data_IF_022554295219
#
_entry.id   IF_022554295219
#
_cell.length_a   1.000
_cell.length_b   1.000
_cell.length_c   1.000
_cell.angle_alpha   90.00
_cell.angle_beta   90.00
_cell.angle_gamma   90.00
#
_symmetry.space_group_name_H-M   'P 1'
#
loop_
_entity.id
_entity.type
_entity.pdbx_description
1 polymer ?
#
# COMPACT_ATOMS: atom_id res chain seq x y z
N UNK A 1 -7.44 -0.15 25.15
CA UNK A 1 -7.07 1.09 25.30
C UNK A 1 -7.99 0.73 23.90
N UNK A 2 -9.07 2.16 23.80
CA UNK A 2 -9.78 2.61 22.71
C UNK A 2 -8.68 3.45 21.67
N UNK A 3 -8.67 3.76 20.52
CA UNK A 3 -8.23 4.44 19.73
C UNK A 3 -9.38 4.81 18.78
N UNK A 4 -8.88 5.96 18.39
CA UNK A 4 -9.27 6.55 16.89
C UNK A 4 -8.56 6.61 16.07
N UNK A 5 -8.82 6.26 15.20
CA UNK A 5 -7.14 5.75 14.36
C UNK A 5 -8.34 6.21 12.53
N UNK A 6 -7.04 7.06 11.88
CA UNK A 6 -7.42 7.74 10.44
C UNK A 6 -6.15 6.77 9.54
N UNK A 7 -6.39 6.40 8.99
CA UNK A 7 -6.07 5.07 8.05
C UNK A 7 -6.16 6.03 6.61
N UNK A 8 -4.51 6.55 6.54
CA UNK A 8 -4.74 7.62 4.40
C UNK A 8 -3.50 6.21 4.06
N UNK A 9 -3.96 6.21 2.63
CA UNK A 9 -3.24 5.31 1.60
C UNK A 9 -4.42 5.48 0.27
N UNK A 10 -2.94 5.35 -0.62
CA UNK A 10 -3.25 5.60 -2.33
C UNK A 10 -4.47 4.25 -2.47
N UNK A 11 -4.65 3.36 -2.04
CA UNK A 11 -5.11 2.15 -2.17
C UNK A 11 -5.48 1.30 -1.20
N UNK A 12 -6.46 0.39 -1.44
CA UNK A 12 -7.15 -0.36 -0.91
C UNK A 12 -8.42 -1.45 -1.65
N UNK A 13 -8.23 -2.64 -1.30
CA UNK A 13 -9.24 -3.80 -1.86
C UNK A 13 -10.35 -3.64 -1.27
N UNK A 14 -11.54 -3.81 -1.67
CA UNK A 14 -11.51 -3.96 -3.28
C UNK A 14 -11.89 -2.50 -4.31
N UNK A 15 -11.45 -1.33 -3.67
CA UNK A 15 -12.21 -0.15 -4.40
C UNK A 15 -10.84 -0.01 -5.63
N UNK A 16 -10.14 -0.33 -5.37
CA UNK A 16 -8.74 0.49 -5.99
C UNK A 16 -7.36 -0.33 -5.52
N UNK A 17 -6.94 -0.97 -6.43
CA UNK A 17 -5.49 -2.12 -6.92
C UNK A 17 -4.58 -1.99 -7.81
N UNK A 18 -3.34 -1.75 -7.49
CA UNK A 18 -2.17 -1.69 -7.83
C UNK A 18 -1.38 -2.48 -7.33
N UNK A 19 -0.99 -2.70 -6.16
CA UNK A 19 -0.18 -3.34 -5.18
C UNK A 19 -0.27 -4.26 -3.71
N UNK A 20 0.37 -4.75 -2.87
CA UNK A 20 -0.02 -5.74 -2.03
C UNK A 20 -0.39 -4.71 -0.88
N UNK A 21 -0.15 -3.42 -0.88
CA UNK A 21 -0.56 -2.28 0.39
C UNK A 21 -1.86 -2.40 0.27
N UNK A 22 -2.72 -2.43 -1.18
CA UNK A 22 -4.56 -2.28 -1.19
C UNK A 22 -4.46 -3.45 0.04
N UNK A 23 -4.13 -4.80 -0.19
CA UNK A 23 -4.76 -5.86 0.77
C UNK A 23 -4.08 -5.46 2.22
N UNK A 24 -3.30 -4.98 2.71
CA UNK A 24 -3.51 -4.47 4.18
C UNK A 24 -4.45 -3.48 4.35
N UNK A 25 -4.75 -2.98 3.82
CA UNK A 25 -5.81 -1.46 3.63
C UNK A 25 -7.07 -2.12 3.35
N UNK A 26 -7.18 -2.63 2.86
CA UNK A 26 -8.45 -3.40 2.68
C UNK A 26 -8.96 -4.68 3.94
N UNK A 27 -7.91 -5.24 4.83
CA UNK A 27 -8.17 -6.13 5.33
C UNK A 27 -7.82 -5.42 6.87
N UNK A 28 -6.70 -4.93 7.11
CA UNK A 28 -6.43 -4.62 8.32
C UNK A 28 -7.20 -3.71 8.84
N UNK A 29 -8.00 -2.99 8.46
CA UNK A 29 -9.26 -2.14 9.29
C UNK A 29 -9.78 -2.44 10.46
N UNK A 30 -10.54 -4.31 9.14
CA UNK A 30 -11.90 -4.73 9.78
C UNK A 30 -11.14 -5.19 11.20
N UNK A 31 -10.13 -5.67 11.41
CA UNK A 31 -9.54 -6.55 12.94
C UNK A 31 -9.04 -5.54 13.61
N UNK A 32 -8.88 -3.70 13.53
CA UNK A 32 -8.65 -3.39 13.95
C UNK A 32 -10.00 -2.57 14.58
N UNK A 33 -11.40 -2.67 14.27
CA UNK A 33 -12.65 -2.41 14.53
C UNK A 33 -12.69 -3.43 15.38
N UNK A 34 -12.72 -4.37 15.46
CA UNK A 34 -13.27 -5.59 15.80
C UNK A 34 -12.39 -5.73 17.21
N UNK A 35 -11.27 -4.91 17.03
CA UNK A 35 -10.55 -5.32 18.58
C UNK A 35 -11.30 -3.92 19.64
N UNK A 36 -12.33 -3.24 18.68
CA UNK A 36 -12.94 -1.94 19.58
C UNK A 36 -12.24 -0.58 19.02
N UNK A 37 -11.98 -0.04 18.34
CA UNK A 37 -10.94 0.68 18.01
C UNK A 37 -12.32 1.57 16.62
N UNK A 38 -12.07 2.66 17.00
CA UNK A 38 -12.77 3.41 15.45
C UNK A 38 -11.65 3.89 14.70
N UNK A 39 -12.08 3.32 13.67
CA UNK A 39 -11.21 3.17 12.36
C UNK A 39 -11.90 3.81 11.04
N UNK A 40 -11.16 4.52 10.27
CA UNK A 40 -11.66 5.29 9.35
C UNK A 40 -10.67 5.29 7.82
N UNK A 41 -10.85 5.04 6.59
CA UNK A 41 -10.05 4.77 5.99
C UNK A 41 -10.15 5.64 5.44
N UNK A 42 -9.34 6.57 4.31
CA UNK A 42 -9.04 7.68 3.63
C UNK A 42 -8.15 7.34 1.86
N UNK A 43 -8.96 7.28 1.08
CA UNK A 43 -8.78 6.91 -0.37
C UNK A 43 -9.04 7.83 -1.58
N UNK A 44 -8.11 7.92 -2.47
CA UNK A 44 -8.31 8.65 -3.66
C UNK A 44 -9.64 7.97 -4.62
N UNK A 45 -10.70 8.63 -5.42
CA UNK A 45 -11.73 8.27 -5.89
C UNK A 45 -10.87 8.12 -7.23
N UNK A 46 -10.59 6.54 -7.70
CA UNK A 46 -10.37 6.61 -8.81
C UNK A 46 -11.27 6.45 -10.00
N UNK A 47 -11.49 6.22 -11.03
CA UNK A 47 -12.18 5.63 -12.10
C UNK A 47 -12.90 4.09 -11.73
N UNK A 48 -12.11 3.55 -10.98
CA UNK A 48 -12.30 2.24 -11.18
C UNK A 48 -12.97 1.96 -9.85
N UNK A 49 -13.22 2.96 -9.50
CA UNK A 49 -13.92 2.85 -7.82
C UNK A 49 -15.02 3.03 -8.41
N UNK A 50 -16.32 1.81 -8.74
CA UNK A 50 -17.64 1.90 -8.91
C UNK A 50 -18.47 2.43 -7.95
N UNK A 51 -19.27 4.10 -8.11
CA UNK A 51 -20.26 4.25 -6.39
C UNK A 51 -20.78 3.70 -6.69
N UNK A 52 -21.95 3.07 -7.42
CA UNK A 52 -22.97 2.10 -7.41
C UNK A 52 -22.44 1.21 -6.55
N UNK A 53 -21.85 0.04 -7.40
CA UNK A 53 -21.49 -1.41 -6.87
C UNK A 53 -21.22 -0.84 -5.18
N UNK A 54 -20.61 0.17 -4.57
CA UNK A 54 -20.00 0.12 -3.40
C UNK A 54 -20.79 1.22 -2.37
N UNK A 55 -22.28 1.26 -3.46
CA UNK A 55 -23.10 2.17 -2.48
C UNK A 55 -22.69 3.54 -2.03
N UNK A 56 -21.84 4.37 -2.43
CA UNK A 56 -20.93 5.32 -2.22
C UNK A 56 -22.06 6.69 -2.25
N UNK A 57 -22.01 7.19 -0.76
CA UNK A 57 -23.03 8.46 -0.66
C UNK A 57 -22.08 9.74 -0.47
N UNK A 58 -22.78 10.35 -1.75
CA UNK A 58 -22.06 12.19 -1.35
C UNK A 58 -21.95 12.58 -0.12
N UNK A 59 -21.46 12.99 0.52
CA UNK A 59 -21.40 13.89 1.82
C UNK A 59 -21.69 15.37 1.26
N UNK A 60 -22.44 16.05 2.77
CA UNK A 60 -22.87 17.10 2.53
C UNK A 60 -21.41 17.97 2.43
N UNK A 61 -21.78 19.06 1.84
CA UNK A 61 -20.36 20.33 1.34
C UNK A 61 -19.04 19.83 0.14
N UNK A 62 -18.43 21.05 1.03
CA UNK A 62 -17.40 20.56 -0.29
C UNK A 62 -15.92 20.80 0.39
N UNK A 63 -14.95 20.12 0.38
CA UNK A 63 -13.31 19.50 1.15
C UNK A 63 -12.82 20.72 0.97
N UNK A 64 -12.53 21.87 1.76
CA UNK A 64 -11.32 22.75 1.51
C UNK A 64 -10.01 22.58 1.55
N UNK A 65 -8.60 22.37 0.56
CA UNK A 65 -7.54 21.56 0.27
C UNK A 65 -6.71 22.87 0.83
N UNK A 66 -5.78 23.66 1.48
CA UNK A 66 -4.61 24.45 1.23
C UNK A 66 -3.69 23.69 0.58
N UNK A 67 -3.08 24.27 -0.81
CA UNK A 67 -1.84 23.18 -0.92
C UNK A 67 -0.75 24.67 -1.46
N UNK A 68 -0.54 25.17 -0.31
CA UNK A 68 0.35 26.24 -0.36
C UNK A 68 0.32 27.39 -1.51
N UNK A 69 1.16 27.28 -2.49
CA UNK A 69 1.85 28.23 -3.58
C UNK A 69 0.12 28.55 -4.30
N UNK A 70 -0.21 26.98 -4.50
CA UNK A 70 -1.38 26.94 -5.65
C UNK A 70 -2.71 26.87 -5.04
N UNK A 71 -2.37 27.99 -3.79
CA UNK A 71 -3.81 28.10 -3.15
C UNK A 71 -4.79 27.09 -2.52
N UNK A 72 -6.03 27.73 -2.22
CA UNK A 72 -7.27 26.99 -2.19
C UNK A 72 -7.65 25.70 -3.28
N UNK A 73 -7.69 24.14 -2.83
CA UNK A 73 -8.28 23.25 -3.89
C UNK A 73 -9.35 22.61 -3.67
N UNK A 74 -10.39 21.96 -3.98
CA UNK A 74 -11.64 21.70 -3.84
C UNK A 74 -12.00 20.33 -3.69
N UNK A 75 -12.49 19.87 -3.31
CA UNK A 75 -12.66 17.84 -3.48
C UNK A 75 -14.14 17.99 -3.07
N UNK A 76 -14.69 16.88 -3.70
CA UNK A 76 -15.98 16.26 -2.86
C UNK A 76 -15.59 14.95 -2.31
N UNK A 77 -16.55 14.73 -1.18
CA UNK A 77 -16.07 13.27 -0.25
C UNK A 77 -17.50 12.17 -0.85
N UNK A 78 -17.02 11.01 -1.55
CA UNK A 78 -18.04 10.07 -0.84
C UNK A 78 -17.80 9.20 0.41
N UNK A 79 -18.53 8.56 1.05
CA UNK A 79 -18.53 7.80 2.03
C UNK A 79 -19.26 6.35 1.88
N UNK A 80 -18.69 5.47 1.93
CA UNK A 80 -19.15 4.08 1.64
C UNK A 80 -18.35 3.17 2.71
N UNK A 81 -18.30 1.83 2.75
CA UNK A 81 -17.50 0.92 4.01
C UNK A 81 -16.80 -0.11 3.42
N UNK A 82 -15.48 -1.18 4.02
CA UNK A 82 -15.09 -1.34 4.05
C UNK A 82 -16.36 -2.73 3.48
N UNK A 83 -16.31 -4.07 2.46
CA UNK A 83 -17.10 -4.67 2.34
C UNK A 83 -17.33 -5.66 3.64
N UNK A 84 -18.03 -6.35 4.62
CA UNK A 84 -17.99 -7.37 4.95
C UNK A 84 -17.74 -6.30 6.64
N UNK A 85 -17.86 -5.57 6.47
CA UNK A 85 -17.24 -4.35 8.08
C UNK A 85 -17.91 -3.02 7.93
N UNK A 86 -18.43 -2.34 9.37
CA UNK A 86 -18.58 -1.38 9.56
C UNK A 86 -17.55 -0.08 9.25
N UNK A 87 -16.85 -0.64 9.04
CA UNK A 87 -15.37 0.31 8.54
C UNK A 87 -15.85 1.66 7.55
N UNK A 88 -16.22 2.57 7.82
CA UNK A 88 -16.35 3.84 6.93
C UNK A 88 -14.60 4.32 5.94
N UNK A 89 -15.37 4.41 4.42
CA UNK A 89 -14.30 4.75 3.99
C UNK A 89 -15.10 5.73 2.81
N UNK A 90 -13.71 7.10 2.97
CA UNK A 90 -14.03 8.47 2.38
C UNK A 90 -12.83 8.28 1.47
N UNK A 91 -13.71 8.36 0.08
CA UNK A 91 -13.17 8.78 -1.24
C UNK A 91 -12.77 10.22 -1.54
N UNK A 92 -12.18 10.68 -1.80
CA UNK A 92 -11.50 12.14 -2.41
C UNK A 92 -11.73 12.43 -3.83
N UNK A 93 -12.93 12.63 -4.35
CA UNK A 93 -13.41 13.17 -5.74
C UNK A 93 -12.86 14.25 -5.95
N UNK A 94 -11.78 14.61 -6.61
CA UNK A 94 -11.29 15.70 -7.59
C UNK A 94 -10.45 15.32 -8.78
N UNK A 95 -11.30 15.44 -10.10
CA UNK A 95 -11.27 15.37 -11.55
C UNK A 95 -9.64 15.60 -12.05
N UNK A 96 -9.23 16.24 -11.91
CA UNK A 96 -7.88 16.69 -11.99
C UNK A 96 -6.49 15.66 -11.58
N UNK A 97 -6.74 15.33 -10.54
CA UNK A 97 -6.17 14.29 -9.85
C UNK A 97 -6.16 12.99 -9.86
N UNK A 98 -7.56 12.57 -10.22
CA UNK A 98 -8.21 11.47 -9.36
C UNK A 98 -9.05 10.55 -10.37
N UNK A 99 -9.95 11.42 -11.70
CA UNK A 99 -10.35 11.16 -13.00
C UNK A 99 -9.65 10.28 -13.72
N UNK A 100 -8.95 9.33 -13.15
CA UNK A 100 -7.78 8.51 -13.89
C UNK A 100 -8.37 6.88 -13.67
N UNK A 101 -8.11 5.89 -14.75
CA UNK A 101 -8.17 4.72 -15.09
C UNK A 101 -6.97 3.87 -13.84
N UNK A 102 -5.74 4.77 -13.70
CA UNK A 102 -4.26 3.95 -12.91
C UNK A 102 -3.99 5.04 -11.52
N UNK A 103 -3.88 4.35 -11.07
CA UNK A 103 -3.50 4.98 -9.27
C UNK A 103 -2.08 6.12 -9.69
N UNK A 104 -1.08 5.60 -9.82
CA UNK A 104 0.19 6.55 -9.72
C UNK A 104 1.16 6.64 -11.32
N UNK A 105 0.80 5.42 -11.97
CA UNK A 105 1.44 5.41 -13.52
C UNK A 105 0.83 4.65 -14.35
N UNK A 106 1.26 5.30 -15.55
CA UNK A 106 0.90 4.38 -16.69
C UNK A 106 2.13 3.94 -17.98
N UNK A 107 1.89 2.77 -18.11
CA UNK A 107 2.43 2.62 -19.26
C UNK A 107 4.21 2.40 -18.59
N UNK A 108 4.17 2.00 -17.23
CA UNK A 108 5.56 1.98 -16.46
C UNK A 108 5.59 3.23 -16.55
N UNK A 109 5.07 4.81 -16.69
CA UNK A 109 5.28 5.89 -16.39
C UNK A 109 4.99 6.37 -15.13
N UNK A 110 5.21 6.82 -14.22
CA UNK A 110 4.65 8.15 -12.72
C UNK A 110 3.58 9.37 -13.96
N UNK A 111 2.70 9.49 -13.56
CA UNK A 111 2.19 10.78 -13.63
C UNK A 111 3.14 11.72 -13.62
N UNK A 112 3.12 13.14 -13.99
CA UNK A 112 4.17 13.97 -14.20
C UNK A 112 3.23 14.81 -12.73
N UNK A 113 2.31 14.77 -12.15
CA UNK A 113 1.71 15.59 -11.27
C UNK A 113 1.49 14.46 -9.83
N UNK A 114 2.03 13.82 -9.64
CA UNK A 114 2.15 12.82 -8.53
C UNK A 114 2.63 13.18 -7.17
N UNK A 115 3.67 14.21 -7.35
CA UNK A 115 4.09 15.39 -6.51
C UNK A 115 2.58 15.59 -5.91
N UNK A 116 1.73 16.55 -6.82
CA UNK A 116 0.62 17.62 -6.07
C UNK A 116 -0.37 16.37 -5.62
N UNK A 117 -0.92 15.50 -6.37
CA UNK A 117 -1.86 14.19 -6.32
C UNK A 117 -1.78 14.21 -4.98
N UNK A 118 -0.26 13.53 -4.35
CA UNK A 118 -0.18 12.75 -3.37
C UNK A 118 0.17 13.74 -2.01
N UNK A 119 0.54 14.62 -1.69
CA UNK A 119 0.62 16.23 -1.03
C UNK A 119 -0.96 16.56 -1.32
N UNK A 120 -1.92 16.52 -1.93
CA UNK A 120 -3.67 16.88 -2.28
C UNK A 120 -3.60 15.63 -1.12
N UNK A 121 -3.53 14.16 -1.47
CA UNK A 121 -4.18 13.65 -0.79
C UNK A 121 -3.90 13.23 0.68
N UNK A 122 -2.77 13.53 1.27
CA UNK A 122 -2.15 13.77 2.84
C UNK A 122 -2.95 14.72 3.26
N UNK A 123 -3.37 15.95 2.73
CA UNK A 123 -3.92 17.28 2.89
C UNK A 123 -4.74 16.96 3.31
N UNK A 124 -5.61 16.93 2.36
CA UNK A 124 -6.89 16.62 2.53
C UNK A 124 -7.18 15.25 3.48
N UNK A 125 -6.82 14.11 3.51
CA UNK A 125 -7.38 13.56 4.50
C UNK A 125 -6.64 14.04 6.05
N UNK A 126 -6.34 15.21 6.37
CA UNK A 126 -6.34 15.68 7.12
C UNK A 126 -7.29 16.75 7.56
N UNK A 127 -7.69 17.48 6.69
CA UNK A 127 -8.98 18.29 6.18
C UNK A 127 -10.51 17.81 6.38
N UNK A 128 -10.13 16.00 5.93
CA UNK A 128 -11.14 15.62 6.00
C UNK A 128 -11.57 15.55 7.61
N UNK A 129 -10.51 15.26 8.39
CA UNK A 129 -10.82 14.79 9.55
C UNK A 129 -11.98 15.98 10.49
N UNK A 130 -11.28 17.33 9.91
CA UNK A 130 -12.05 18.26 10.25
C UNK A 130 -13.67 18.22 9.91
N UNK A 131 -13.82 17.91 8.65
CA UNK A 131 -15.01 18.50 7.93
C UNK A 131 -16.10 17.41 8.67
N UNK A 132 -15.56 15.91 9.11
CA UNK A 132 -16.39 14.81 9.48
C UNK A 132 -16.21 14.82 10.91
N UNK A 133 -15.98 16.13 11.49
CA UNK A 133 -15.52 15.90 13.15
C UNK A 133 -14.60 14.84 13.75
N UNK A 134 -13.95 14.28 13.18
CA UNK A 134 -12.96 13.07 13.77
C UNK A 134 -11.63 13.37 14.20
N UNK A 135 -11.51 13.48 15.40
CA UNK A 135 -10.28 13.96 16.01
C UNK A 135 -9.96 12.62 16.03
N UNK A 136 -8.59 12.00 15.24
CA UNK A 136 -7.89 10.75 15.72
C UNK A 136 -6.42 11.16 16.80
N UNK A 137 -6.63 9.79 17.14
CA UNK A 137 -5.52 9.59 18.19
C UNK A 137 -4.09 8.95 17.67
N UNK A 138 -4.21 8.79 16.60
CA UNK A 138 -3.42 7.96 15.21
C UNK A 138 -3.94 8.46 13.99
N UNK A 139 -2.89 8.90 13.08
CA UNK A 139 -3.03 8.92 11.81
C UNK A 139 -1.84 8.16 11.15
N UNK A 140 -2.18 7.28 10.35
CA UNK A 140 -1.35 5.55 9.74
C UNK A 140 -1.45 6.46 8.22
N UNK A 141 -0.27 6.58 7.86
CA UNK A 141 0.12 6.50 6.62
C UNK A 141 0.83 5.42 6.04
N UNK A 142 0.31 5.05 4.76
CA UNK A 142 0.89 3.75 3.82
C UNK A 142 1.74 4.27 2.75
N UNK A 143 3.16 4.00 2.83
CA UNK A 143 4.02 4.41 1.84
C UNK A 143 3.72 5.76 1.49
N UNK A 144 5.08 6.14 0.54
CA UNK A 144 5.56 7.46 -0.14
C UNK A 144 4.35 8.54 -0.56
N UNK A 145 3.22 7.70 -0.73
CA UNK A 145 1.51 8.53 -1.15
C UNK A 145 1.55 9.27 -0.16
N UNK A 146 1.59 9.25 0.87
CA UNK A 146 0.92 9.61 2.44
C UNK A 146 2.38 10.00 3.25
N UNK A 147 3.12 9.83 3.03
CA UNK A 147 4.45 9.90 3.82
C UNK A 147 4.61 11.70 4.09
N UNK A 148 3.97 12.39 3.31
CA UNK A 148 3.82 13.90 3.70
C UNK A 148 2.57 14.27 5.08
N UNK A 149 1.73 13.30 5.43
CA UNK A 149 1.10 13.11 6.34
C UNK A 149 2.02 13.78 7.87
N UNK A 150 3.09 12.81 8.15
CA UNK A 150 3.89 12.97 9.33
C UNK A 150 4.89 14.56 9.32
N UNK A 151 4.53 14.84 8.32
CA UNK A 151 5.23 16.34 8.11
C UNK A 151 4.53 17.03 8.12
N UNK A 152 3.08 17.26 7.52
CA UNK A 152 1.95 17.95 7.59
C UNK A 152 1.79 18.33 9.08
N UNK A 153 1.06 17.45 9.96
CA UNK A 153 1.48 17.03 11.35
C UNK A 153 2.20 17.64 12.45
N UNK A 154 3.48 17.68 12.04
CA UNK A 154 4.55 18.21 12.81
C UNK A 154 4.79 19.71 12.72
N UNK A 155 4.68 20.08 11.27
CA UNK A 155 4.78 21.99 10.55
C UNK A 155 3.49 22.23 11.16
N UNK A 156 2.41 22.17 9.90
CA UNK A 156 1.44 22.94 10.06
C UNK A 156 0.02 22.62 10.57
N UNK A 157 -0.07 21.77 11.04
CA UNK A 157 -1.17 21.29 11.71
C UNK A 157 -0.81 21.09 13.44
N UNK A 158 0.70 21.25 13.88
CA UNK A 158 1.14 21.03 15.04
C UNK A 158 0.57 21.03 16.23
N UNK A 159 0.00 23.02 16.04
CA UNK A 159 -0.79 23.40 17.18
C UNK A 159 -2.32 23.69 17.01
N UNK A 160 -3.04 22.37 15.61
CA UNK A 160 -4.45 22.43 15.46
C UNK A 160 -4.76 22.06 16.57
N UNK A 161 -5.95 22.42 17.25
CA UNK A 161 -6.57 21.74 18.46
C UNK A 161 -7.86 20.44 18.11
N UNK A 162 -7.68 19.67 16.55
CA UNK A 162 -8.11 18.28 16.41
C UNK A 162 -6.93 17.40 15.98
N UNK A 163 -6.05 17.77 15.29
CA UNK A 163 -4.81 17.22 14.74
C UNK A 163 -3.71 17.39 15.35
N UNK A 164 -3.49 18.33 16.22
CA UNK A 164 -1.98 18.70 16.68
C UNK A 164 -1.53 17.64 17.99
N UNK A 165 -2.43 16.46 18.21
CA UNK A 165 -2.61 15.81 19.72
C UNK A 165 -2.62 14.13 19.11
N UNK A 166 -2.45 14.23 17.57
CA UNK A 166 -2.47 12.60 16.96
C UNK A 166 -1.03 12.27 17.07
N UNK A 167 -0.74 10.89 17.32
CA UNK A 167 0.58 9.99 16.67
C UNK A 167 0.30 9.90 15.24
N UNK A 168 1.52 9.83 14.60
CA UNK A 168 1.69 9.57 13.44
C UNK A 168 2.44 7.72 13.12
N UNK A 169 1.70 7.16 12.30
CA UNK A 169 2.42 6.07 11.75
C UNK A 169 2.70 5.93 10.22
N UNK A 170 3.93 5.55 9.89
CA UNK A 170 4.47 5.28 8.78
C UNK A 170 4.65 4.03 8.62
N UNK A 171 4.01 3.01 7.71
CA UNK A 171 4.57 1.87 7.16
C UNK A 171 5.17 1.78 5.96
N UNK A 172 5.84 1.14 5.88
CA UNK A 172 6.64 1.43 4.20
C UNK A 172 6.77 -0.13 4.27
N UNK A 173 6.08 -0.37 2.82
CA UNK A 173 6.09 -1.28 2.09
C UNK A 173 7.27 -1.56 1.10
N UNK A 174 7.65 -0.72 0.35
CA UNK A 174 8.80 -1.07 -0.43
C UNK A 174 9.11 0.94 -0.62
N UNK A 175 10.71 0.38 0.18
CA UNK A 175 11.69 1.53 -0.12
C UNK A 175 12.53 1.74 -1.35
N UNK A 176 12.31 0.91 -2.23
CA UNK A 176 12.36 1.28 -3.74
C UNK A 176 11.63 2.46 -4.19
N UNK A 177 10.20 2.84 -3.88
CA UNK A 177 9.26 4.29 -4.00
C UNK A 177 9.14 5.00 -2.92
N UNK A 178 9.86 5.92 -3.39
CA UNK A 178 9.99 7.25 -2.24
C UNK A 178 9.53 8.71 -3.03
N UNK A 179 8.89 8.70 -3.59
CA UNK A 179 7.59 9.95 -4.11
C UNK A 179 9.13 10.73 -4.42
N UNK A 180 10.05 11.00 -5.24
CA UNK A 180 11.24 11.65 -5.31
C UNK A 180 10.74 12.82 -6.32
N UNK A 181 11.07 14.57 -6.10
CA UNK A 181 9.81 14.97 -7.15
C UNK A 181 10.91 16.44 -7.27
N UNK A 182 10.55 17.15 -8.31
CA UNK A 182 11.22 18.39 -8.48
C UNK A 182 11.18 19.58 -6.95
N UNK A 183 12.04 20.31 -6.97
CA UNK A 183 11.93 21.30 -5.42
C UNK A 183 10.97 22.30 -5.12
N UNK A 184 9.85 22.32 -6.42
CA UNK A 184 9.21 23.39 -6.51
C UNK A 184 7.96 22.23 -5.38
N UNK A 185 7.71 21.62 -5.24
CA UNK A 185 6.98 20.46 -4.17
C UNK A 185 6.58 21.45 -3.15
N UNK A 186 8.14 21.96 -2.64
CA UNK A 186 7.90 22.34 -1.03
C UNK A 186 6.91 23.82 -1.49
N UNK A 187 6.70 24.11 -2.23
CA UNK A 187 5.32 25.82 -2.52
C UNK A 187 4.17 24.60 -2.77
N UNK A 188 4.26 23.73 -2.83
CA UNK A 188 2.86 23.31 -2.80
C UNK A 188 2.76 22.26 -1.74
N UNK A 189 3.53 22.00 -1.01
CA UNK A 189 3.56 21.99 0.59
C UNK A 189 3.15 22.29 1.28
N UNK A 190 3.66 24.01 1.15
CA UNK A 190 3.65 25.18 2.10
C UNK A 190 4.52 24.96 3.45
N UNK A 191 5.32 24.33 3.52
CA UNK A 191 5.40 23.70 4.86
C UNK A 191 7.12 24.95 5.35
N UNK A 192 7.37 25.44 4.44
CA UNK A 192 8.88 26.63 4.69
C UNK A 192 9.91 25.65 3.91
N UNK A 193 10.66 26.34 3.33
CA UNK A 193 11.92 26.11 2.78
C UNK A 193 12.79 25.51 4.03
N UNK A 194 12.90 25.91 4.93
CA UNK A 194 14.23 25.33 5.96
C UNK A 194 13.33 23.79 6.06
N UNK A 195 11.84 23.24 6.18
CA UNK A 195 12.23 21.64 5.60
C UNK A 195 13.41 21.30 4.52
N UNK A 196 13.04 21.63 3.78
CA UNK A 196 14.21 20.90 2.48
C UNK A 196 15.86 21.34 2.56
N UNK A 197 15.89 20.34 3.20
CA UNK A 197 17.58 20.11 3.62
C UNK A 197 17.94 18.15 3.88
N UNK A 198 19.11 18.55 4.04
CA UNK A 198 19.77 16.79 4.20
C UNK A 198 18.93 16.08 5.00
N UNK A 199 18.51 16.51 5.94
CA UNK A 199 17.98 15.68 7.21
C UNK A 199 16.27 15.44 7.08
N UNK A 200 15.60 16.79 6.23
CA UNK A 200 14.21 16.73 5.81
C UNK A 200 13.71 16.06 4.68
N UNK A 201 13.61 16.73 3.84
CA UNK A 201 13.25 16.33 2.98
C UNK A 201 13.82 16.41 1.62
N UNK A 202 15.13 16.91 1.62
CA UNK A 202 16.15 17.33 0.46
C UNK A 202 16.81 15.68 0.05
N UNK A 203 16.69 15.25 -0.98
CA UNK A 203 17.53 14.37 -0.95
C UNK A 203 18.25 14.36 -2.94
N UNK A 204 19.17 14.75 -3.44
CA UNK A 204 20.30 15.01 -4.44
C UNK A 204 19.54 15.92 -5.27
N UNK A 205 18.94 17.07 -4.68
CA UNK A 205 18.17 18.41 -4.95
C UNK A 205 17.41 18.34 -5.22
N UNK A 206 16.43 17.14 -4.76
CA UNK A 206 14.89 16.65 -4.99
C UNK A 206 14.02 16.60 -3.49
N UNK A 207 12.78 17.11 -3.70
CA UNK A 207 11.87 16.80 -2.32
C UNK A 207 11.58 15.06 -2.58
N UNK A 208 12.27 14.78 -1.59
CA UNK A 208 11.83 13.02 -0.93
C UNK A 208 10.72 12.92 0.04
N UNK A 209 9.29 12.79 -0.31
CA UNK A 209 8.56 12.54 0.24
C UNK A 209 8.44 11.65 1.18
N UNK A 210 8.88 10.55 1.11
CA UNK A 210 8.78 9.08 1.69
C UNK A 210 10.40 10.03 2.83
N UNK A 211 11.36 10.24 2.74
CA UNK A 211 12.22 10.68 3.57
C UNK A 211 11.67 11.42 4.73
N UNK A 212 10.72 12.38 4.39
CA UNK A 212 10.20 13.39 4.66
C UNK A 212 9.50 12.81 5.99
N UNK A 213 8.84 11.74 5.53
CA UNK A 213 7.79 11.12 6.08
C UNK A 213 8.51 10.17 7.34
N UNK A 214 9.61 9.97 6.97
CA UNK A 214 10.73 9.10 8.21
C UNK A 214 10.81 9.77 9.13
N UNK A 215 11.54 10.88 8.88
CA UNK A 215 11.91 11.86 9.55
C UNK A 215 11.08 12.51 10.59
N UNK A 216 9.77 12.94 10.14
CA UNK A 216 9.01 13.38 10.98
C UNK A 216 7.91 12.26 11.71
N UNK A 217 7.54 11.15 11.54
CA UNK A 217 6.74 10.28 11.93
C UNK A 217 6.65 9.56 13.43
N UNK A 218 5.82 9.62 14.30
CA UNK A 218 6.38 9.17 15.91
C UNK A 218 6.44 7.64 15.44
N UNK A 219 5.89 6.61 14.92
CA UNK A 219 6.47 5.71 14.64
C UNK A 219 6.38 5.18 13.20
N UNK A 220 7.68 4.10 13.16
CA UNK A 220 8.05 3.68 11.74
C UNK A 220 7.71 2.29 11.69
N UNK A 221 7.09 1.76 11.04
CA UNK A 221 6.87 0.47 10.83
C UNK A 221 7.10 -0.59 9.45
N UNK A 222 7.41 -1.54 9.04
CA UNK A 222 7.11 -2.31 7.97
C UNK A 222 6.89 -3.38 7.87
N UNK A 223 6.86 -4.55 6.60
CA UNK A 223 6.29 -6.20 6.33
C UNK A 223 6.83 -7.13 7.03
N UNK A 224 7.83 -6.83 7.70
CA UNK A 224 8.63 -7.86 8.87
C UNK A 224 9.81 -7.50 9.41
N UNK A 225 10.40 -8.08 10.45
CA UNK A 225 11.33 -7.85 10.99
C UNK A 225 12.46 -8.07 10.47
N UNK A 226 12.48 -9.13 9.33
CA UNK A 226 13.60 -8.95 8.31
C UNK A 226 13.85 -7.43 7.72
N UNK A 227 12.78 -7.30 7.12
CA UNK A 227 12.68 -6.58 6.13
C UNK A 227 12.86 -4.69 7.10
N UNK A 228 12.64 -4.43 8.05
CA UNK A 228 12.94 -3.83 8.87
C UNK A 228 14.50 -3.45 9.31
N UNK A 229 15.34 -4.57 9.10
CA UNK A 229 16.35 -4.89 8.85
C UNK A 229 17.48 -4.60 7.82
N UNK A 230 16.76 -5.04 6.83
CA UNK A 230 17.16 -5.19 6.07
C UNK A 230 17.36 -3.63 4.95
N UNK A 231 16.69 -2.70 4.80
CA UNK A 231 16.00 -1.09 4.84
C UNK A 231 17.22 -0.15 5.18
N UNK A 232 17.59 -0.75 6.40
CA UNK A 232 19.22 0.19 7.35
C UNK A 232 20.20 -0.63 6.41
N UNK A 233 20.21 -1.08 5.80
CA UNK A 233 21.56 -1.38 4.82
C UNK A 233 21.54 -0.79 3.33
N UNK A 234 23.03 -0.61 2.96
CA UNK A 234 22.83 0.04 1.44
C UNK A 234 22.31 -0.89 0.86
N UNK A 235 22.14 -1.84 0.70
CA UNK A 235 21.74 -2.88 -0.54
C UNK A 235 20.07 -2.80 -0.26
N UNK A 236 19.55 -2.48 0.15
CA UNK A 236 17.93 -2.75 0.49
C UNK A 236 17.56 -1.11 1.15
N UNK A 237 18.28 -0.07 1.53
CA UNK A 237 17.92 1.24 2.07
C UNK A 237 17.30 2.36 0.78
N UNK A 238 18.20 2.10 -0.55
CA UNK A 238 18.03 3.01 -1.61
C UNK A 238 18.46 4.04 -1.34
N UNK A 239 19.47 4.66 -0.49
CA UNK A 239 19.80 5.50 -0.51
C UNK A 239 19.20 6.34 0.74
N UNK A 240 18.27 5.45 1.26
CA UNK A 240 17.65 5.88 2.86
C UNK A 240 17.96 5.37 4.04
N UNK A 241 18.72 4.82 3.47
CA UNK A 241 19.23 3.74 4.95
C UNK A 241 19.77 4.37 6.25
N UNK A 242 20.49 5.73 5.58
CA UNK A 242 21.29 6.82 7.16
C UNK A 242 20.04 6.77 7.87
N UNK A 243 18.98 7.67 7.23
CA UNK A 243 17.66 8.13 7.86
C UNK A 243 16.88 7.10 8.69
N UNK A 244 16.66 5.86 7.75
CA UNK A 244 15.86 4.86 8.99
C UNK A 244 16.95 5.19 10.16
N UNK A 245 18.50 4.18 9.50
CA UNK A 245 18.78 4.21 10.87
C UNK A 245 19.23 4.74 11.90
N UNK A 246 19.07 6.65 11.67
CA UNK A 246 18.74 7.52 12.82
C UNK A 246 17.11 6.91 13.37
N UNK A 247 16.28 6.43 12.71
CA UNK A 247 14.78 6.48 13.21
C UNK A 247 14.90 4.76 13.84
N UNK A 248 16.28 4.28 13.76
CA UNK A 248 15.62 2.69 14.11
C UNK A 248 14.99 2.58 15.65
N UNK A 249 14.93 3.87 16.37
CA UNK A 249 14.73 3.08 17.93
C UNK A 249 12.87 3.23 17.88
N UNK A 250 12.63 3.91 16.36
CA UNK A 250 10.96 4.37 16.41
C UNK A 250 10.63 3.13 15.53
N UNK A 251 11.56 2.35 14.85
CA UNK A 251 11.29 1.50 13.60
C UNK A 251 10.46 -0.04 13.85
N UNK A 252 9.88 -0.53 13.77
CA UNK A 252 9.40 -2.05 14.09
C UNK A 252 8.96 -2.72 12.90
N UNK A 253 9.37 -4.23 12.57
CA UNK A 253 8.46 -4.96 11.81
C UNK A 253 7.53 -5.81 12.12
N UNK A 254 6.15 -5.54 11.41
CA UNK A 254 5.33 -6.18 11.68
C UNK A 254 5.08 -6.91 10.43
N UNK A 255 5.15 -8.11 10.76
CA UNK A 255 4.80 -9.20 9.69
C UNK A 255 2.89 -9.28 8.70
N UNK A 256 3.31 -8.90 7.28
CA UNK A 256 1.47 -8.94 6.71
C UNK A 256 0.86 -10.45 7.43
N UNK A 257 -0.08 -10.24 7.33
CA UNK A 257 -0.74 -11.49 7.60
C UNK A 257 -1.48 -11.24 6.69
N UNK A 258 -2.33 -12.43 6.87
CA UNK A 258 -3.34 -13.23 5.79
C UNK A 258 -5.04 -12.95 5.99
N UNK A 259 -5.91 -12.29 5.71
CA UNK A 259 -7.64 -12.85 5.89
C UNK A 259 -7.64 -14.02 5.68
N UNK A 260 -7.95 -14.75 6.95
CA UNK A 260 -8.28 -16.13 6.93
C UNK A 260 -9.67 -16.20 7.05
N UNK A 261 -10.52 -15.01 6.51
CA UNK A 261 -11.60 -15.16 5.83
C UNK A 261 -12.07 -15.79 4.58
N UNK A 262 -11.38 -15.15 3.99
CA UNK A 262 -10.98 -15.62 2.63
C UNK A 262 -10.23 -16.58 2.14
N UNK A 263 -8.93 -16.70 2.38
CA UNK A 263 -7.64 -17.56 2.14
C UNK A 263 -7.94 -19.00 3.21
N UNK A 264 -8.72 -19.17 3.75
CA UNK A 264 -9.22 -20.44 4.08
C UNK A 264 -8.97 -21.71 3.11
N UNK A 265 -8.35 -22.76 3.24
CA UNK A 265 -8.72 -23.99 2.89
C UNK A 265 -9.56 -24.81 2.76
N UNK A 266 -10.26 -24.48 4.15
CA UNK A 266 -11.08 -25.39 4.86
C UNK A 266 -12.26 -25.28 4.51
N UNK A 267 -12.49 -23.57 3.80
CA UNK A 267 -13.91 -23.25 3.52
C UNK A 267 -13.70 -22.17 2.31
N UNK A 268 -12.50 -22.35 1.37
CA UNK A 268 -12.34 -21.83 0.31
C UNK A 268 -13.44 -22.66 -0.84
N UNK A 269 -14.39 -21.82 -1.57
CA UNK A 269 -15.48 -22.60 -2.45
C UNK A 269 -14.55 -22.60 -3.91
N UNK A 270 -13.07 -22.19 -4.52
CA UNK A 270 -12.54 -22.34 -5.52
C UNK A 270 -11.70 -23.27 -5.52
N UNK A 271 -11.40 -24.14 -4.41
CA UNK A 271 -10.37 -25.50 -4.16
C UNK A 271 -11.79 -26.23 -4.66
N UNK A 272 -11.11 -27.80 -5.85
CA UNK A 272 -11.78 -28.73 -6.02
C UNK A 272 -12.39 -29.59 -4.56
N UNK A 273 -11.81 -29.66 -3.48
CA UNK A 273 -12.04 -30.15 -2.20
C UNK A 273 -11.45 -29.64 -0.87
N UNK A 274 -11.82 -29.07 0.21
CA UNK A 274 -11.27 -28.47 1.18
C UNK A 274 -10.54 -29.53 1.60
N UNK A 275 -9.68 -28.70 2.75
CA UNK A 275 -8.63 -29.52 3.03
C UNK A 275 -7.88 -28.91 4.31
N UNK A 276 -7.18 -29.12 5.41
CA UNK A 276 -6.81 -28.37 6.44
C UNK A 276 -5.33 -28.95 6.85
N UNK A 277 -4.93 -27.84 7.81
CA UNK A 277 -3.25 -28.34 8.48
C UNK A 277 -3.27 -30.00 8.88
N UNK A 278 -4.59 -30.40 9.70
CA UNK A 278 -4.68 -31.48 9.99
C UNK A 278 -5.46 -32.69 9.18
N UNK A 279 -5.68 -32.56 8.42
CA UNK A 279 -6.43 -32.82 7.21
C UNK A 279 -6.10 -32.80 5.33
N UNK A 280 -4.95 -33.39 5.34
CA UNK A 280 -4.70 -33.21 3.92
C UNK A 280 -5.13 -33.77 2.44
N UNK A 281 -6.60 -34.69 3.30
CA UNK A 281 -7.07 -35.44 1.93
C UNK A 281 -7.38 -34.80 0.54
N UNK A 282 -8.21 -33.79 1.09
CA UNK A 282 -8.65 -33.00 -0.35
C UNK A 282 -7.40 -32.49 -0.93
N UNK A 283 -6.23 -32.22 -0.49
CA UNK A 283 -5.16 -31.56 -0.79
C UNK A 283 -4.82 -32.13 -2.68
N UNK A 284 -4.83 -33.81 -2.30
CA UNK A 284 -4.74 -34.64 -3.18
C UNK A 284 -5.70 -34.18 -4.97
N UNK A 285 -6.79 -34.17 -4.70
CA UNK A 285 -7.59 -33.56 -5.63
C UNK A 285 -7.53 -32.18 -5.88
N UNK A 286 -7.27 -31.47 -5.20
CA UNK A 286 -6.92 -30.01 -5.22
C UNK A 286 -5.80 -30.32 -6.89
N UNK A 287 -4.62 -30.90 -6.67
CA UNK A 287 -3.42 -31.34 -7.25
C UNK A 287 -3.80 -31.67 -8.69
N UNK A 288 -4.85 -32.59 -9.10
CA UNK A 288 -5.33 -33.25 -9.72
C UNK A 288 -6.45 -32.48 -10.54
N UNK A 289 -7.13 -31.65 -9.95
CA UNK A 289 -7.57 -30.77 -10.86
C UNK A 289 -7.16 -29.97 -11.26
N UNK A 290 -6.27 -29.03 -10.67
CA UNK A 290 -4.89 -28.45 -11.35
C UNK A 290 -4.11 -29.10 -12.43
N UNK A 291 -3.76 -30.10 -12.51
CA UNK A 291 -2.88 -30.82 -13.48
C UNK A 291 -4.10 -31.05 -14.74
N UNK A 292 -5.47 -31.61 -14.28
CA UNK A 292 -6.31 -31.26 -15.40
C UNK A 292 -6.30 -30.05 -16.03
N UNK A 293 -6.57 -29.08 -15.43
CA UNK A 293 -7.39 -27.73 -15.77
C UNK A 293 -5.66 -27.30 -16.79
N UNK A 294 -4.66 -27.55 -16.59
CA UNK A 294 -3.68 -26.96 -17.03
C UNK A 294 -2.97 -27.93 -18.59
N UNK A 295 -4.14 -28.92 -18.33
CA UNK A 295 -3.70 -29.85 -19.34
C UNK A 295 -1.95 -31.05 -19.12
N UNK A 296 -1.73 -30.97 -17.64
CA UNK A 296 -0.40 -31.51 -17.15
C UNK A 296 -1.15 -33.34 -17.18
N UNK A 297 0.23 -33.81 -17.19
CA UNK A 297 -0.34 -35.77 -16.90
C UNK A 297 -0.60 -35.45 -14.97
N UNK A 298 -2.03 -35.96 -14.92
CA UNK A 298 -2.42 -36.70 -13.37
C UNK A 298 -1.80 -37.66 -12.93
N UNK A 299 -0.75 -37.16 -11.85
CA UNK A 299 0.35 -37.98 -11.35
C UNK A 299 -0.08 -37.45 -10.02
N UNK A 300 -0.41 -38.10 -9.28
CA UNK A 300 -0.04 -38.04 -7.45
C UNK A 300 1.24 -37.55 -7.05
N UNK A 301 2.15 -38.63 -7.22
CA UNK A 301 3.04 -38.90 -6.59
C UNK A 301 4.24 -37.74 -7.02
N UNK A 302 4.21 -36.90 -8.17
CA UNK A 302 4.93 -36.12 -9.01
C UNK A 302 4.82 -35.11 -8.31
N UNK A 303 5.67 -34.22 -7.50
CA UNK A 303 5.81 -33.22 -6.73
C UNK A 303 5.09 -31.62 -7.60
N UNK A 304 4.64 -31.02 -7.85
CA UNK A 304 3.68 -30.17 -8.97
C UNK A 304 4.21 -28.94 -8.03
N UNK A 305 5.16 -28.31 -8.36
CA UNK A 305 5.34 -26.82 -7.86
C UNK A 305 4.73 -25.80 -8.95
N UNK A 306 4.23 -24.66 -8.07
CA UNK A 306 3.79 -23.29 -8.55
C UNK A 306 4.29 -22.11 -7.90
N UNK A 307 4.95 -21.49 -8.89
CA UNK A 307 5.33 -19.94 -9.06
C UNK A 307 4.17 -18.92 -9.86
N UNK A 308 3.44 -18.06 -9.12
CA UNK A 308 2.25 -16.84 -8.87
C UNK A 308 3.27 -16.20 -8.46
N UNK A 309 3.90 -15.17 -10.09
CA UNK A 309 4.87 -13.53 -9.23
C UNK A 309 4.90 -12.68 -10.74
N UNK A 310 4.99 -11.87 -10.75
CA UNK A 310 6.16 -10.62 -11.73
C UNK A 310 7.19 -11.44 -11.91
N UNK A 311 7.12 -11.59 -13.31
CA UNK A 311 8.48 -12.33 -14.28
C UNK A 311 9.84 -10.98 -14.34
N UNK A 312 9.95 -10.62 -12.99
CA UNK A 312 11.42 -9.45 -13.24
C UNK A 312 12.21 -9.83 -12.08
N UNK A 313 13.32 -9.45 -11.97
CA UNK A 313 14.61 -10.06 -11.83
C UNK A 313 14.61 -10.37 -9.98
N UNK A 314 14.40 -8.57 -9.31
CA UNK A 314 13.70 -8.44 -7.88
C UNK A 314 13.09 -9.62 -7.35
N UNK A 315 12.23 -10.48 -8.18
CA UNK A 315 11.19 -11.81 -7.63
C UNK A 315 12.14 -13.20 -7.97
N UNK A 316 13.64 -13.80 -8.13
CA UNK A 316 14.31 -14.51 -8.45
C UNK A 316 14.22 -15.09 -9.92
N UNK A 317 13.51 -14.57 -11.00
CA UNK A 317 13.05 -15.58 -11.61
C UNK A 317 14.39 -15.62 -12.84
N UNK A 318 15.17 -14.63 -12.52
CA UNK A 318 16.78 -15.04 -13.05
C UNK A 318 17.57 -16.44 -12.42
N UNK A 319 17.47 -16.53 -10.87
CA UNK A 319 18.07 -18.02 -10.45
C UNK A 319 17.07 -18.56 -10.82
N UNK A 320 15.62 -18.64 -11.01
CA UNK A 320 15.15 -20.08 -11.54
C UNK A 320 15.17 -20.11 -12.92
N UNK A 321 15.63 -19.32 -13.40
CA UNK A 321 16.11 -19.44 -15.13
C UNK A 321 17.53 -20.16 -15.31
N UNK A 322 18.34 -19.96 -14.28
CA UNK A 322 19.34 -20.94 -13.91
C UNK A 322 19.58 -22.27 -13.40
N UNK A 323 18.34 -22.62 -12.53
CA UNK A 323 17.97 -23.46 -12.21
C UNK A 323 17.35 -24.72 -12.69
N UNK A 324 16.67 -24.46 -14.12
CA UNK A 324 16.06 -25.12 -14.82
C UNK A 324 16.49 -25.91 -15.30
N UNK A 325 17.40 -26.01 -15.69
CA UNK A 325 18.25 -27.53 -16.77
C UNK A 325 18.37 -28.63 -15.72
N UNK A 326 18.59 -28.11 -14.32
CA UNK A 326 18.54 -28.88 -13.15
C UNK A 326 17.50 -29.85 -12.44
N UNK A 327 16.33 -28.81 -12.79
CA UNK A 327 15.04 -28.85 -12.20
C UNK A 327 14.32 -30.00 -13.43
N UNK A 328 14.82 -29.87 -14.67
CA UNK A 328 14.35 -30.77 -15.63
C UNK A 328 14.86 -32.39 -16.02
N UNK A 329 15.93 -32.39 -14.62
CA UNK A 329 16.48 -33.61 -14.54
C UNK A 329 15.73 -34.40 -13.63
N UNK A 330 14.92 -34.11 -13.01
CA UNK A 330 13.51 -34.07 -11.93
C UNK A 330 12.42 -34.65 -12.37
N UNK A 331 12.11 -35.79 -11.55
CA UNK A 331 10.36 -36.25 -12.01
C UNK A 331 9.69 -34.98 -11.58
N UNK A 332 9.64 -33.54 -11.58
CA UNK A 332 8.20 -32.75 -11.51
C UNK A 332 7.09 -32.49 -12.39
N UNK A 333 6.61 -31.21 -11.88
CA UNK A 333 5.87 -30.40 -12.84
C UNK A 333 6.17 -28.81 -12.45
N UNK A 334 6.01 -28.26 -12.90
CA UNK A 334 6.30 -26.66 -12.96
C UNK A 334 4.76 -25.90 -13.42
N UNK A 335 4.34 -25.07 -12.85
CA UNK A 335 3.22 -24.47 -13.52
C UNK A 335 3.68 -22.94 -12.65
N UNK A 336 3.91 -22.33 -14.01
CA UNK A 336 4.18 -20.57 -13.69
C UNK A 336 3.56 -20.04 -14.36
N UNK A 337 2.44 -18.84 -13.42
CA UNK A 337 1.78 -18.16 -13.90
C UNK A 337 2.66 -16.42 -13.44
N UNK A 338 2.86 -15.24 -14.68
CA UNK A 338 3.36 -14.09 -14.09
C UNK A 338 3.13 -13.53 -15.88
N UNK A 339 3.14 -11.81 -15.66
CA UNK A 339 3.95 -11.01 -16.50
C UNK A 339 5.11 -10.47 -16.33
N UNK A 340 6.13 -10.04 -17.14
CA UNK A 340 7.64 -9.19 -16.90
C UNK A 340 8.03 -9.30 -18.04
N UNK A 341 9.49 -9.49 -17.77
CA UNK A 341 10.49 -8.87 -18.64
C UNK A 341 10.63 -9.72 -19.73
N UNK A 342 10.69 -8.96 -21.23
CA UNK A 342 10.27 -9.85 -22.22
C UNK A 342 11.34 -11.25 -22.21
N UNK A 343 12.69 -11.06 -21.84
CA UNK A 343 13.50 -12.58 -21.89
C UNK A 343 12.51 -13.45 -21.02
N UNK A 344 12.38 -13.28 -19.65
CA UNK A 344 11.51 -14.06 -19.03
C UNK A 344 10.21 -14.84 -19.74
N UNK A 345 9.29 -14.30 -20.35
CA UNK A 345 8.63 -15.03 -21.54
C UNK A 345 9.08 -15.83 -22.42
N UNK A 346 10.26 -15.12 -23.37
CA UNK A 346 11.00 -15.75 -24.12
C UNK A 346 11.22 -17.35 -23.96
N UNK A 347 12.07 -17.25 -22.52
CA UNK A 347 12.45 -18.42 -21.63
C UNK A 347 11.52 -19.13 -21.27
N UNK A 348 10.22 -18.85 -20.58
CA UNK A 348 9.55 -19.67 -19.68
C UNK A 348 8.30 -20.08 -20.53
N UNK A 349 8.05 -19.30 -21.90
CA UNK A 349 6.51 -19.44 -22.95
C UNK A 349 6.65 -20.12 -23.54
#
# INVERSE_FOLDING_TARGET
MHLNILITASEAVPFAKEGGLADVVGALPKFLKARGHDVRVVIPRYYQVDRQRFELRELPGVLVVPMGAIGEMYCGVLEGRIPGSEVPVYFLEHEDYYGRDTLYEKDNRGYLDNDNRFIFLSRASLELCKMIRFTPDLVHAHDWHTAAVPLLMNTLYRHDPQLGRAASLLTIHNMQHQGSFYEGAMDVLGVGWEHFNFVGLEMQGQVNLLKGGIYHATLLNTVSEGYAREIQTPGHGWGLEGVVRERAGALCGILNGVDYEEWNPESDPHLAANYSASDLGGKGLCKQELQRTLGLPERAEVPLIGMVSRLVKQKGIDTLAEAMPRLLELDIQLVLLGAGEPWAHFYFG
#
